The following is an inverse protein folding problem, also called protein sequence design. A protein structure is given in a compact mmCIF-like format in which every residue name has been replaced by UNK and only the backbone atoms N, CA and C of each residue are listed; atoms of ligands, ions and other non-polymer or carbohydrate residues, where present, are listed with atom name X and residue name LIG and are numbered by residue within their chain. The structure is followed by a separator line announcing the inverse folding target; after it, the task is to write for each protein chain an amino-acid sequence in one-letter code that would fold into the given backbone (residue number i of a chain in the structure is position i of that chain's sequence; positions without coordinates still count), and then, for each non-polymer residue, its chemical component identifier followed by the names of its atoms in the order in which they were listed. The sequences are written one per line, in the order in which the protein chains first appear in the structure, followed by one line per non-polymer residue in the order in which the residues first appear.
data_IF_379068855058
#
_entry.id   IF_379068855058
#
_cell.length_a   1.000
_cell.length_b   1.000
_cell.length_c   1.000
_cell.angle_alpha   90.00
_cell.angle_beta   90.00
_cell.angle_gamma   90.00
#
_symmetry.space_group_name_H-M   'P 1'
#
loop_
_entity.id
_entity.type
_entity.pdbx_description
1 polymer ?
#
# COMPACT_ATOMS: atom_id res chain seq x y z
N UNK A 1 -3.35 5.71 -23.93
CA UNK A 1 -3.56 4.68 -23.08
C UNK A 1 -3.89 3.73 -23.04
N UNK A 2 -2.73 2.40 -23.14
CA UNK A 2 -3.03 1.31 -23.14
C UNK A 2 -4.48 0.77 -22.23
N UNK A 3 -5.26 0.16 -22.54
CA UNK A 3 -6.55 -0.57 -22.08
C UNK A 3 -5.41 -1.39 -21.00
N UNK A 4 -6.01 -1.46 -19.63
CA UNK A 4 -5.43 -2.36 -18.63
C UNK A 4 -6.72 -3.33 -18.52
N UNK A 5 -6.21 -4.97 -19.33
CA UNK A 5 -7.12 -5.62 -18.88
C UNK A 5 -7.36 -6.40 -17.36
N UNK A 6 -6.34 -6.72 -16.81
CA UNK A 6 -6.28 -7.36 -15.32
C UNK A 6 -5.30 -6.90 -14.52
N UNK A 7 -5.85 -6.80 -13.26
CA UNK A 7 -4.89 -6.48 -12.16
C UNK A 7 -5.41 -7.19 -11.15
N UNK A 8 -3.96 -7.94 -10.94
CA UNK A 8 -3.69 -8.60 -9.59
C UNK A 8 -3.35 -8.22 -8.48
N UNK A 9 -3.97 -8.25 -7.11
CA UNK A 9 -4.21 -7.41 -6.01
C UNK A 9 -3.49 -8.42 -4.82
N UNK A 10 -2.91 -8.10 -3.60
CA UNK A 10 -2.84 -8.83 -2.42
C UNK A 10 -3.92 -8.50 -1.37
N UNK A 11 -4.97 -8.91 -0.73
CA UNK A 11 -6.21 -8.83 -0.30
C UNK A 11 -6.82 -10.15 -0.43
N UNK A 12 -8.40 -9.62 -0.58
CA UNK A 12 -9.60 -10.45 -0.34
C UNK A 12 -10.60 -9.46 -0.59
N UNK A 13 -11.57 -10.17 -1.55
CA UNK A 13 -12.44 -9.67 -1.89
C UNK A 13 -13.13 -8.57 -0.85
N UNK A 14 -13.31 -7.00 -1.13
CA UNK A 14 -14.22 -6.21 -0.19
C UNK A 14 -12.61 -5.39 0.82
N UNK A 15 -11.21 -5.41 0.01
CA UNK A 15 -10.10 -4.63 0.58
C UNK A 15 -10.26 -3.43 0.07
N UNK A 16 -9.59 -2.71 0.56
CA UNK A 16 -9.17 -1.68 0.22
C UNK A 16 -7.79 -1.48 -0.47
N UNK A 17 -7.20 -2.08 -0.95
CA UNK A 17 -6.39 -2.65 -2.64
C UNK A 17 -7.89 -2.84 -3.75
N UNK A 18 -8.45 -3.44 -3.59
CA UNK A 18 -10.01 -3.48 -4.24
C UNK A 18 -10.71 -2.55 -4.68
N UNK A 19 -10.58 -1.41 -3.30
CA UNK A 19 -11.68 -0.76 -3.16
C UNK A 19 -11.01 0.65 -4.47
N UNK A 20 -9.62 0.89 -4.49
CA UNK A 20 -8.67 1.46 -5.09
C UNK A 20 -9.21 1.03 -6.85
N UNK A 21 -9.08 -0.44 -7.04
CA UNK A 21 -9.31 -1.09 -8.29
C UNK A 21 -10.49 -0.51 -9.02
N UNK A 22 -11.67 -0.48 -8.19
CA UNK A 22 -13.26 0.04 -8.38
C UNK A 22 -12.73 1.88 -8.71
N UNK A 23 -12.15 2.32 -7.94
CA UNK A 23 -12.44 3.84 -8.36
C UNK A 23 -11.53 3.97 -9.45
N UNK A 24 -10.21 3.10 -9.97
CA UNK A 24 -9.33 3.81 -10.80
C UNK A 24 -9.66 3.20 -12.73
N UNK A 25 -9.75 1.67 -11.84
CA UNK A 25 -9.94 0.78 -13.42
C UNK A 25 -10.73 0.19 -13.62
N UNK A 26 -12.25 0.74 -13.19
CA UNK A 26 -13.66 0.04 -14.29
C UNK A 26 -13.67 -1.12 -15.01
N UNK A 27 -12.79 -0.97 -15.77
CA UNK A 27 -12.74 -2.04 -17.04
C UNK A 27 -12.22 -3.45 -17.22
N UNK A 28 -11.32 -3.63 -15.65
CA UNK A 28 -10.09 -3.99 -15.94
C UNK A 28 -10.87 -5.30 -14.65
N UNK A 29 -10.64 -6.45 -15.16
CA UNK A 29 -10.81 -7.64 -14.23
C UNK A 29 -9.46 -7.84 -12.99
N UNK A 30 -10.14 -7.89 -12.00
CA UNK A 30 -9.11 -8.41 -10.49
C UNK A 30 -9.42 -9.18 -10.10
N UNK A 31 -8.12 -9.59 -9.63
CA UNK A 31 -7.61 -11.05 -9.48
C UNK A 31 -6.60 -11.00 -7.80
N UNK A 32 -7.78 -11.49 -7.10
CA UNK A 32 -7.26 -11.85 -5.45
C UNK A 32 -6.21 -12.56 -5.22
N UNK A 33 -4.91 -11.76 -4.66
CA UNK A 33 -4.05 -12.94 -4.41
C UNK A 33 -3.74 -13.13 -3.07
N UNK A 34 -3.36 -14.11 -2.04
CA UNK A 34 -3.30 -13.80 -1.03
C UNK A 34 -1.53 -13.02 -0.69
N UNK A 35 -0.64 -13.70 -0.95
CA UNK A 35 0.71 -12.77 -1.20
C UNK A 35 0.84 -12.01 -2.05
N UNK A 36 1.96 -10.72 -1.37
CA UNK A 36 2.71 -10.05 -2.15
C UNK A 36 3.63 -11.39 -3.63
N UNK A 37 4.18 -12.04 -3.05
CA UNK A 37 4.96 -12.90 -4.09
C UNK A 37 4.06 -13.65 -5.07
N UNK A 38 3.13 -13.83 -4.22
CA UNK A 38 1.60 -14.42 -5.79
C UNK A 38 1.14 -13.58 -6.54
N UNK A 39 1.05 -11.97 -6.01
CA UNK A 39 0.28 -11.08 -7.11
C UNK A 39 1.49 -10.58 -7.75
N UNK A 40 2.61 -9.99 -7.70
CA UNK A 40 3.89 -9.89 -8.58
C UNK A 40 4.22 -10.75 -9.23
N UNK A 41 3.99 -12.64 -9.09
CA UNK A 41 4.80 -13.67 -9.76
C UNK A 41 3.51 -13.61 -10.69
N UNK A 42 2.40 -13.25 -10.91
CA UNK A 42 1.42 -13.90 -11.85
C UNK A 42 1.67 -12.37 -12.81
N UNK A 43 2.25 -11.40 -12.61
CA UNK A 43 2.39 -10.45 -13.59
C UNK A 43 2.70 -10.90 -15.07
N UNK A 44 2.24 -10.77 -16.15
CA UNK A 44 2.36 -10.81 -17.68
C UNK A 44 2.65 -9.49 -17.82
N UNK A 45 3.40 -9.37 -19.45
CA UNK A 45 3.65 -8.28 -19.80
C UNK A 45 2.31 -7.15 -19.94
N UNK A 46 1.14 -7.83 -20.31
CA UNK A 46 0.07 -7.10 -20.54
C UNK A 46 -0.91 -6.56 -19.10
N UNK A 47 -0.19 -7.51 -18.08
CA UNK A 47 -0.68 -7.13 -17.25
C UNK A 47 -0.57 -6.46 -16.17
N UNK A 48 -1.03 -6.38 -14.79
CA UNK A 48 -0.26 -5.23 -13.81
C UNK A 48 -0.62 -5.82 -12.45
N UNK A 49 0.12 -5.55 -11.58
CA UNK A 49 -0.01 -5.30 -10.11
C UNK A 49 -0.34 -4.11 -8.86
N UNK A 50 -1.66 -4.16 -8.08
CA UNK A 50 -1.66 -3.16 -6.80
C UNK A 50 -1.11 -3.79 -5.76
N UNK A 51 -0.23 -2.91 -5.56
CA UNK A 51 0.54 -3.19 -4.59
C UNK A 51 -0.30 -2.72 -2.96
N UNK A 52 -0.35 -2.18 -1.59
CA UNK A 52 0.10 -1.68 -0.96
C UNK A 52 1.58 -1.10 -0.21
N UNK A 53 1.95 -0.01 -0.41
CA UNK A 53 3.40 0.21 -0.27
C UNK A 53 3.78 1.15 1.26
N UNK A 54 2.96 1.80 1.75
CA UNK A 54 2.89 2.40 3.27
C UNK A 54 1.29 2.86 3.68
N UNK A 55 1.51 2.90 4.78
CA UNK A 55 0.69 3.35 5.93
C UNK A 55 1.01 4.38 6.69
N UNK A 56 0.14 5.84 6.17
CA UNK A 56 1.08 7.10 7.14
C UNK A 56 0.87 6.84 8.90
N UNK A 57 0.19 6.02 9.09
CA UNK A 57 0.01 5.77 10.61
C UNK A 57 1.14 4.01 10.84
N UNK A 58 1.30 3.50 9.78
CA UNK A 58 1.89 1.86 10.61
C UNK A 58 3.02 2.50 9.96
N UNK A 59 3.83 2.98 8.50
CA UNK A 59 4.62 2.78 7.71
C UNK A 59 4.72 2.18 6.69
N UNK A 60 6.24 1.71 6.46
CA UNK A 60 6.05 1.09 4.84
C UNK A 60 5.68 -0.55 5.41
N UNK A 61 4.99 -1.07 3.86
CA UNK A 61 4.56 -2.35 3.66
C UNK A 61 5.99 -2.99 3.59
N UNK A 62 6.60 -3.53 4.16
CA UNK A 62 8.36 -3.92 4.02
C UNK A 62 7.94 -5.12 2.77
N UNK A 63 7.33 -5.88 3.27
CA UNK A 63 7.10 -7.26 2.47
C UNK A 63 6.72 -6.75 0.77
N UNK A 64 5.98 -5.91 0.97
CA UNK A 64 5.57 -5.09 -0.55
C UNK A 64 7.24 -5.36 -1.73
N UNK A 65 7.70 -3.83 -0.88
CA UNK A 65 8.61 -3.37 -1.38
C UNK A 65 10.18 -4.29 -1.52
N UNK A 66 10.01 -5.74 -0.53
CA UNK A 66 11.24 -6.60 -1.04
C UNK A 66 10.70 -7.56 -2.08
N UNK A 67 9.78 -8.23 -1.84
CA UNK A 67 8.70 -8.58 -3.49
C UNK A 67 8.99 -7.61 -4.75
N UNK A 68 8.61 -6.38 -4.41
CA UNK A 68 8.84 -6.08 -5.71
C UNK A 68 10.55 -5.48 -6.20
N UNK A 69 11.36 -5.34 -5.05
CA UNK A 69 12.76 -5.31 -5.87
C UNK A 69 13.55 -6.84 -6.26
N UNK A 70 12.93 -7.67 -5.66
CA UNK A 70 13.05 -8.69 -6.11
C UNK A 70 12.19 -9.17 -7.32
N UNK A 71 11.37 -8.78 -7.78
CA UNK A 71 10.93 -8.77 -9.70
C UNK A 71 11.26 -7.42 -10.71
N UNK A 72 10.72 -8.36 -11.64
CA UNK A 72 11.26 -7.79 -12.46
C UNK A 72 10.54 -6.33 -12.86
N UNK A 73 9.51 -5.81 -12.41
CA UNK A 73 8.68 -5.31 -12.26
C UNK A 73 8.82 -3.72 -12.01
N UNK A 74 7.94 -2.47 -12.55
CA UNK A 74 8.38 -0.84 -12.49
C UNK A 74 7.12 -0.48 -11.94
N UNK A 75 7.54 0.72 -11.33
CA UNK A 75 6.42 1.29 -10.69
C UNK A 75 5.93 2.43 -11.83
N UNK A 76 4.59 2.61 -12.17
CA UNK A 76 3.68 3.51 -12.93
C UNK A 76 3.03 4.55 -13.06
N UNK A 77 2.40 3.85 -11.49
CA UNK A 77 1.62 5.02 -10.93
C UNK A 77 1.55 5.48 -9.59
N UNK A 78 1.39 6.18 -8.75
CA UNK A 78 1.36 5.87 -7.14
C UNK A 78 -0.33 6.59 -6.93
N UNK A 79 -1.29 5.79 -6.01
CA UNK A 79 -2.52 5.90 -5.67
C UNK A 79 -2.77 5.85 -4.07
N UNK A 80 -3.06 7.23 -3.84
CA UNK A 80 -2.62 7.69 -2.24
C UNK A 80 -4.59 7.17 -2.06
N UNK A 81 -4.57 6.57 -0.91
CA UNK A 81 -6.20 6.36 -0.95
C UNK A 81 -6.31 6.84 0.72
N UNK A 82 -7.33 7.67 1.38
CA UNK A 82 -7.82 8.28 2.09
C UNK A 82 -8.54 6.77 2.84
N UNK A 83 -8.02 6.20 4.53
CA UNK A 83 -8.59 4.96 5.00
C UNK A 83 -9.66 5.48 6.08
N UNK A 84 -10.75 5.28 5.78
CA UNK A 84 -11.96 5.66 7.24
C UNK A 84 -12.59 3.70 7.01
N UNK A 85 -12.10 3.74 8.66
CA UNK A 85 -12.99 2.85 9.11
C UNK A 85 -14.42 2.97 9.25
N UNK A 86 -15.17 1.92 9.18
CA UNK A 86 -16.75 2.00 9.49
C UNK A 86 -16.91 0.54 10.66
N UNK A 87 -17.87 1.11 11.40
CA UNK A 87 -18.39 0.01 12.15
C UNK A 87 -19.49 -0.60 11.44
N UNK A 88 -19.59 -1.79 10.78
CA UNK A 88 -20.18 -2.44 9.86
C UNK A 88 -20.99 -3.76 10.82
N UNK A 89 -22.77 -3.90 10.07
CA UNK A 89 -23.13 -4.97 10.77
C UNK A 89 -23.90 -5.93 9.72
N UNK A 90 -24.61 -6.76 9.99
CA UNK A 90 -25.29 -7.57 9.00
C UNK A 90 -26.81 -6.44 8.89
N UNK A 91 -27.13 -6.41 7.41
CA UNK A 91 -28.58 -5.66 7.03
C UNK A 91 -29.73 -5.95 8.26
N UNK A 92 -30.05 -4.68 8.68
CA UNK A 92 -31.07 -4.38 9.53
C UNK A 92 -30.19 -4.88 11.09
N UNK A 93 -29.03 -5.09 11.65
CA UNK A 93 -28.00 -4.81 12.71
C UNK A 93 -28.28 -3.24 13.48
N UNK A 94 -28.50 -3.10 14.85
CA UNK A 94 -28.62 -2.03 15.58
C UNK A 94 -27.58 -1.90 16.47
N UNK A 95 -26.74 -0.87 16.60
CA UNK A 95 -25.04 -0.51 17.03
C UNK A 95 -25.55 -0.76 18.96
N UNK A 96 -26.96 -0.96 19.10
CA UNK A 96 -27.61 -0.92 20.77
C UNK A 96 -27.34 -2.43 21.23
N UNK A 97 -27.68 -3.44 20.08
CA UNK A 97 -27.65 -4.55 20.38
C UNK A 97 -26.12 -5.46 19.72
N UNK A 98 -25.17 -4.86 19.76
CA UNK A 98 -23.66 -5.36 19.51
C UNK A 98 -23.01 -5.92 20.39
N UNK A 99 -22.86 -6.76 20.48
CA UNK A 99 -21.93 -7.26 22.09
C UNK A 99 -20.45 -7.62 21.44
N UNK A 100 -20.04 -7.72 20.25
CA UNK A 100 -18.41 -8.51 20.14
C UNK A 100 -18.65 -7.45 18.26
N UNK A 101 -17.37 -7.07 18.35
CA UNK A 101 -16.84 -6.78 17.11
C UNK A 101 -15.43 -7.26 17.07
N UNK A 102 -15.47 -8.25 15.35
CA UNK A 102 -14.69 -8.61 14.66
C UNK A 102 -13.78 -7.61 13.67
N UNK A 103 -12.30 -7.47 13.51
CA UNK A 103 -11.48 -7.20 12.84
C UNK A 103 -9.87 -7.53 12.79
N UNK A 104 -8.88 -6.73 11.94
CA UNK A 104 -7.81 -7.13 11.97
C UNK A 104 -7.27 -6.01 13.44
N UNK A 105 -6.14 -6.48 13.89
CA UNK A 105 -5.21 -6.05 14.87
C UNK A 105 -5.14 -4.59 14.74
N UNK A 106 -4.98 -4.22 13.90
CA UNK A 106 -4.38 -2.75 13.41
C UNK A 106 -5.77 -1.78 13.45
N UNK A 107 -6.90 -2.33 12.21
CA UNK A 107 -7.84 -1.61 12.64
C UNK A 107 -8.76 -1.90 13.83
N UNK A 108 -9.09 -2.24 15.12
CA UNK A 108 -8.95 -2.47 16.23
C UNK A 108 -8.41 -1.59 17.16
N UNK A 109 -7.03 -1.38 16.72
CA UNK A 109 -6.13 -0.13 17.42
C UNK A 109 -6.60 0.77 17.24
N UNK A 110 -6.81 1.34 15.67
CA UNK A 110 -7.08 2.61 15.00
C UNK A 110 -8.57 2.83 15.47
N UNK A 111 -9.50 2.39 16.19
CA UNK A 111 -10.42 2.21 16.31
C UNK A 111 -10.81 2.55 17.84
N UNK A 112 -9.52 2.53 18.78
CA UNK A 112 -9.77 1.71 20.03
C UNK A 112 -10.74 3.00 21.05
N UNK A 113 -10.11 3.80 20.66
CA UNK A 113 -11.51 5.01 21.19
C UNK A 113 -12.92 5.24 21.45
N UNK A 114 -13.28 5.18 19.53
CA UNK A 114 -14.66 4.06 19.96
C UNK A 114 -15.07 3.13 20.22
N UNK A 115 -14.43 1.87 20.13
CA UNK A 115 -14.63 1.16 21.03
C UNK A 115 -14.64 0.71 22.61
N UNK A 116 -14.23 1.78 23.37
CA UNK A 116 -13.62 1.85 24.61
C UNK A 116 -15.34 2.44 25.37
N UNK A 117 -15.85 3.64 24.24
CA UNK A 117 -17.25 4.06 24.50
C UNK A 117 -17.92 2.69 24.30
N UNK A 118 -18.16 1.97 23.68
CA UNK A 118 -19.13 0.47 23.57
C UNK A 118 -18.88 -0.27 24.44
N UNK A 119 -17.93 -0.85 25.12
CA UNK A 119 -17.86 -1.87 26.13
C UNK A 119 -18.41 -3.46 26.00
N UNK A 120 -17.71 -3.38 24.97
CA UNK A 120 -17.88 -4.89 23.63
C UNK A 120 -17.00 -5.48 23.77
N UNK A 121 -17.12 -6.77 23.49
CA UNK A 121 -15.85 -7.53 23.17
C UNK A 121 -15.48 -7.41 22.10
N UNK A 122 -13.82 -7.34 21.90
CA UNK A 122 -13.01 -7.23 20.75
C UNK A 122 -12.15 -8.79 20.30
N UNK A 123 -12.55 -9.18 19.52
CA UNK A 123 -12.07 -10.23 18.31
C UNK A 123 -11.30 -9.99 17.30
N UNK A 124 -9.53 -9.90 17.92
CA UNK A 124 -8.80 -10.37 16.50
C UNK A 124 -8.84 -11.08 15.83
N UNK A 125 -9.07 -10.70 13.81
CA UNK A 125 -9.24 -11.99 12.73
C UNK A 125 -8.26 -11.51 11.56
N UNK A 126 -8.03 -12.50 10.73
CA UNK A 126 -6.97 -12.58 10.09
C UNK A 126 -6.93 -10.86 9.27
N UNK A 127 -7.84 -10.95 8.75
CA UNK A 127 -7.78 -9.08 7.89
C UNK A 127 -9.33 -8.73 8.21
N UNK A 128 -9.46 -7.51 7.33
CA UNK A 128 -10.33 -6.12 7.42
C UNK A 128 -11.48 -6.70 6.71
N UNK A 129 -11.20 -7.05 5.63
CA UNK A 129 -12.35 -7.29 4.40
C UNK A 129 -12.77 -8.45 4.83
N UNK A 130 -12.05 -9.95 5.32
CA UNK A 130 -12.55 -10.96 5.67
C UNK A 130 -13.65 -10.52 6.65
N UNK A 131 -13.26 -10.27 7.69
CA UNK A 131 -14.19 -10.05 8.91
C UNK A 131 -15.52 -9.47 8.57
N UNK A 132 -16.31 -8.97 7.28
CA UNK A 132 -17.16 -8.05 6.96
C UNK A 132 -17.77 -9.53 6.23
N UNK A 133 -16.93 -10.19 5.44
CA UNK A 133 -17.47 -11.72 4.63
C UNK A 133 -17.74 -12.56 5.63
N UNK A 134 -17.21 -12.44 7.06
CA UNK A 134 -17.49 -13.61 8.16
C UNK A 134 -18.80 -13.21 8.64
N UNK A 135 -18.97 -12.19 8.60
CA UNK A 135 -21.06 -11.81 9.62
C UNK A 135 -21.39 -12.59 8.76
N UNK A 136 -21.90 -12.57 7.52
CA UNK A 136 -22.70 -13.74 6.81
C UNK A 136 -22.52 -14.81 7.21
N UNK A 137 -21.44 -16.03 7.46
CA UNK A 137 -21.05 -16.85 7.94
C UNK A 137 -21.87 -17.66 9.57
N UNK A 138 -21.76 -16.07 10.23
CA UNK A 138 -21.59 -16.22 11.53
C UNK A 138 -23.78 -16.00 11.86
N UNK A 139 -24.25 -15.47 10.49
CA UNK A 139 -25.72 -15.44 11.12
C UNK A 139 -26.43 -14.77 11.99
N UNK A 140 -25.31 -13.30 12.56
CA UNK A 140 -26.10 -12.86 13.78
C UNK A 140 -25.82 -11.19 13.51
N UNK A 141 -27.01 -10.24 13.94
CA UNK A 141 -26.88 -9.40 13.98
C UNK A 141 -26.53 -8.43 15.68
N UNK A 142 -25.98 -9.67 16.33
CA UNK A 142 -24.95 -9.13 17.45
C UNK A 142 -23.35 -8.72 17.49
N UNK A 143 -23.01 -9.16 16.28
CA UNK A 143 -21.46 -9.19 15.60
C UNK A 143 -21.50 -8.28 15.00
N UNK A 144 -20.85 -6.97 14.82
CA UNK A 144 -19.87 -6.36 14.01
C UNK A 144 -18.77 -6.03 13.79
N UNK A 145 -18.28 -6.15 12.20
CA UNK A 145 -16.28 -5.88 11.44
C UNK A 145 -16.33 -4.27 11.66
N UNK A 146 -15.08 -4.10 11.72
CA UNK A 146 -14.87 -3.02 11.23
C UNK A 146 -13.67 -3.28 10.25
N UNK A 147 -13.98 -2.41 9.11
CA UNK A 147 -13.97 -2.38 7.77
C UNK A 147 -13.85 -1.61 6.80
N UNK A 148 -13.88 -0.68 5.57
CA UNK A 148 -13.81 0.32 5.00
C UNK A 148 -15.22 0.89 4.82
N UNK A 149 -15.27 1.78 4.75
CA UNK A 149 -16.73 2.80 4.07
C UNK A 149 -17.29 2.05 3.07
N UNK A 150 -16.35 1.63 2.18
CA UNK A 150 -17.52 1.37 0.54
C UNK A 150 -18.26 0.08 0.90
N UNK A 151 -18.28 -0.74 1.83
CA UNK A 151 -19.46 -1.76 1.93
C UNK A 151 -20.76 -0.96 2.05
N UNK A 152 -20.58 0.02 2.29
CA UNK A 152 -22.18 0.93 2.71
C UNK A 152 -22.93 0.81 0.94
N UNK A 153 -22.24 0.26 -0.05
CA UNK A 153 -22.80 -0.20 -1.39
C UNK A 153 -22.88 -1.64 -1.62
N UNK A 154 -23.19 -2.45 -0.84
CA UNK A 154 -23.63 -3.92 -0.50
C UNK A 154 -24.57 -3.94 0.49
N UNK A 155 -26.00 -4.15 -0.42
CA UNK A 155 -27.08 -4.35 0.56
C UNK A 155 -27.02 -5.17 1.49
N UNK A 156 -26.46 -6.62 1.77
CA UNK A 156 -26.27 -7.55 2.66
C UNK A 156 -25.65 -6.83 4.05
N UNK A 157 -25.31 -5.59 4.10
CA UNK A 157 -24.33 -5.06 5.45
C UNK A 157 -25.32 -3.66 5.61
N UNK A 158 -25.01 -3.26 6.53
CA UNK A 158 -25.42 -1.83 7.17
C UNK A 158 -24.43 -1.28 7.89
N UNK A 159 -24.10 0.44 7.44
CA UNK A 159 -22.86 0.79 7.81
C UNK A 159 -23.73 1.23 9.55
N UNK A 160 -23.19 1.01 10.61
CA UNK A 160 -23.53 1.33 11.88
C UNK A 160 -23.15 2.51 12.71
N UNK A 161 -21.86 2.92 12.01
CA UNK A 161 -21.22 4.06 12.26
C UNK A 161 -20.00 4.12 11.40
N UNK A 162 -20.38 5.35 10.93
CA UNK A 162 -18.92 5.49 10.24
C UNK A 162 -17.55 6.34 10.95
N UNK A 163 -17.02 6.92 10.43
CA UNK A 163 -15.32 7.37 10.65
C UNK A 163 -15.05 7.35 12.20
N UNK A 164 -14.56 6.05 12.35
CA UNK A 164 -14.71 5.66 13.92
C UNK A 164 -13.15 5.57 14.13
N UNK A 165 -12.18 6.24 12.80
CA UNK A 165 -10.96 5.57 13.06
C UNK A 165 -10.38 6.75 14.04
N UNK A 166 -9.56 6.65 14.93
CA UNK A 166 -8.40 7.75 16.07
C UNK A 166 -8.12 8.88 15.54
N UNK A 167 -7.75 8.46 14.33
CA UNK A 167 -7.01 9.51 13.51
C UNK A 167 -7.58 9.58 12.02
N UNK A 168 -8.26 11.13 11.77
CA UNK A 168 -8.56 11.57 10.49
C UNK A 168 -7.89 11.46 9.26
N UNK A 169 -6.68 11.76 9.43
CA UNK A 169 -5.27 12.03 8.22
C UNK A 169 -4.64 9.93 8.37
N UNK A 170 -5.46 9.12 7.67
CA UNK A 170 -4.91 7.94 7.67
C UNK A 170 -4.81 7.97 6.37
N UNK A 171 -3.56 7.73 5.34
CA UNK A 171 -3.53 7.44 4.10
C UNK A 171 -3.00 5.95 3.71
N UNK A 172 -3.42 5.22 2.82
CA UNK A 172 -2.82 4.40 2.35
C UNK A 172 -2.36 4.39 1.10
N UNK A 173 -0.65 4.27 0.28
CA UNK A 173 -0.10 4.43 -0.56
C UNK A 173 0.11 2.45 -1.22
N UNK A 174 -0.26 3.17 -2.62
CA UNK A 174 -0.24 2.09 -3.64
C UNK A 174 0.48 2.02 -4.64
N UNK A 175 1.01 0.99 -4.95
CA UNK A 175 1.97 1.09 -6.01
C UNK A 175 1.19 0.16 -7.53
N UNK A 176 1.11 1.08 -8.59
CA UNK A 176 0.81 0.16 -9.91
C UNK A 176 1.82 -0.04 -10.65
N UNK A 177 1.61 -1.80 -10.28
CA UNK A 177 3.33 -1.74 -11.11
C UNK A 177 3.16 -3.04 -12.57
N UNK A 178 3.88 -3.15 -13.34
CA UNK A 178 3.99 -3.61 -14.60
C UNK A 178 5.37 -4.15 -14.89
N UNK A 179 5.47 -5.01 -16.52
CA UNK A 179 6.20 -4.90 -17.03
C UNK A 179 6.38 -4.17 -18.26
N UNK A 180 5.56 -2.95 -18.47
CA UNK A 180 5.25 -2.10 -19.39
C UNK A 180 4.35 -0.80 -19.02
N UNK A 181 4.87 -0.09 -19.39
CA UNK A 181 4.38 1.33 -18.96
C UNK A 181 3.08 1.43 -19.56
N UNK A 182 1.76 1.64 -18.95
CA UNK A 182 0.30 2.03 -19.49
C UNK A 182 0.02 3.26 -19.87
N UNK A 183 0.88 4.47 -19.40
CA UNK A 183 0.70 5.40 -20.28
C UNK A 183 0.04 5.87 -19.71
N UNK A 184 -0.51 6.03 -18.63
CA UNK A 184 -1.57 6.58 -17.09
C UNK A 184 -1.27 7.91 -17.00
N UNK A 185 -0.31 8.13 -16.78
CA UNK A 185 0.32 9.62 -15.93
C UNK A 185 1.25 10.49 -17.35
N UNK A 186 0.55 11.58 -17.36
CA UNK A 186 1.29 12.74 -18.54
C UNK A 186 2.29 13.38 -18.00
N UNK A 187 2.31 13.65 -16.14
CA UNK A 187 3.39 13.85 -15.59
C UNK A 187 4.30 12.38 -14.44
N UNK A 188 5.54 12.28 -14.83
CA UNK A 188 6.18 11.51 -14.11
C UNK A 188 7.72 12.41 -13.25
N UNK A 189 7.16 13.16 -12.22
CA UNK A 189 7.32 13.89 -11.17
C UNK A 189 8.17 13.18 -9.69
N UNK A 190 7.94 11.96 -9.75
CA UNK A 190 8.52 10.86 -9.19
C UNK A 190 9.20 9.83 -8.93
N UNK A 191 9.70 9.19 -8.05
CA UNK A 191 10.74 7.84 -8.38
C UNK A 191 11.11 7.53 -7.26
N UNK A 192 10.93 5.86 -7.07
CA UNK A 192 11.80 5.31 -6.29
C UNK A 192 12.83 4.47 -6.88
N UNK A 193 13.36 4.31 -5.95
CA UNK A 193 14.92 3.76 -5.85
C UNK A 193 15.09 3.14 -4.57
N UNK A 194 16.21 2.35 -4.67
CA UNK A 194 16.90 1.00 -3.93
C UNK A 194 18.65 1.73 -4.39
N UNK A 195 19.14 1.87 -2.93
CA UNK A 195 20.69 2.25 -2.59
C UNK A 195 21.12 0.79 -1.94
N UNK A 196 22.15 0.03 -2.18
CA UNK A 196 23.12 -0.73 -1.24
C UNK A 196 24.24 0.55 -1.17
N UNK A 197 24.38 0.94 0.20
CA UNK A 197 25.54 1.74 0.60
C UNK A 197 26.69 0.31 0.96
N UNK A 198 28.51 0.98 1.30
CA UNK A 198 29.44 0.42 1.84
C UNK A 198 29.21 0.27 2.98
N UNK A 199 29.30 -0.54 3.73
CA UNK A 199 29.78 -0.89 5.02
C UNK A 199 30.89 0.11 5.74
N UNK A 200 31.14 1.31 5.85
CA UNK A 200 32.22 1.86 5.80
C UNK A 200 31.41 3.74 6.35
N UNK A 201 32.01 4.17 7.25
CA UNK A 201 31.77 5.58 7.71
C UNK A 201 31.53 6.29 7.12
N UNK A 202 30.37 7.06 7.08
CA UNK A 202 30.05 8.09 5.60
C UNK A 202 29.56 7.91 4.47
N UNK A 203 29.89 5.99 4.03
CA UNK A 203 29.03 5.67 2.84
C UNK A 203 27.88 6.38 2.41
N UNK A 204 26.88 6.24 3.26
CA UNK A 204 25.33 6.42 2.91
C UNK A 204 25.40 8.10 2.79
N UNK A 205 26.35 9.23 3.77
CA UNK A 205 26.54 10.69 3.70
C UNK A 205 27.11 10.75 2.64
N UNK A 206 28.00 9.78 1.59
CA UNK A 206 28.42 10.28 0.21
C UNK A 206 27.27 10.34 -0.58
N UNK A 207 26.37 8.90 -0.95
CA UNK A 207 25.05 9.00 -1.55
C UNK A 207 24.39 10.41 -1.58
N UNK A 208 24.14 10.25 -0.16
CA UNK A 208 22.82 11.48 -0.01
C UNK A 208 23.63 12.84 -0.50
N UNK A 209 25.03 13.12 -0.29
CA UNK A 209 25.25 14.57 -1.05
C UNK A 209 25.18 14.49 -2.56
N UNK A 210 25.26 13.60 -3.16
CA UNK A 210 24.65 13.51 -4.63
C UNK A 210 23.24 14.37 -4.98
N UNK A 211 23.01 13.62 -4.31
CA UNK A 211 20.83 14.37 -4.71
C UNK A 211 21.01 15.73 -4.08
N UNK A 212 22.18 15.88 -3.17
CA UNK A 212 21.35 17.56 -2.67
C UNK A 212 22.55 18.19 -3.52
N UNK A 213 23.30 18.05 -4.59
CA UNK A 213 24.28 18.32 -5.48
C UNK A 213 23.39 18.79 -6.70
N UNK A 214 22.61 17.16 -6.82
CA UNK A 214 21.45 17.66 -8.13
C UNK A 214 20.08 18.27 -7.83
N UNK A 215 20.17 18.96 -6.43
CA UNK A 215 18.55 19.46 -5.98
C UNK A 215 17.52 18.40 -5.78
N UNK A 216 17.82 17.19 -5.50
CA UNK A 216 16.73 16.37 -5.65
C UNK A 216 16.03 16.42 -4.02
N UNK A 217 14.52 16.36 -4.11
CA UNK A 217 14.38 15.98 -2.78
C UNK A 217 13.68 15.03 -2.49
N UNK A 218 14.13 14.59 -0.96
CA UNK A 218 14.03 13.18 -1.10
C UNK A 218 12.90 12.96 -0.47
N UNK A 219 11.55 12.29 -0.62
CA UNK A 219 10.56 12.28 0.16
C UNK A 219 10.41 10.99 1.01
N UNK A 220 10.80 9.72 0.74
CA UNK A 220 11.15 8.89 2.31
C UNK A 220 12.52 8.07 1.69
N UNK A 221 13.33 7.93 2.88
CA UNK A 221 14.38 7.27 3.23
C UNK A 221 14.01 6.15 4.24
N UNK A 222 14.08 5.07 4.01
CA UNK A 222 14.22 3.75 4.96
C UNK A 222 15.24 2.85 4.99
N UNK A 223 15.98 2.52 6.24
CA UNK A 223 17.07 1.43 5.77
C UNK A 223 16.23 0.47 6.43
N UNK A 224 17.25 -1.03 5.79
CA UNK A 224 16.36 -2.46 6.01
C UNK A 224 17.78 -3.56 5.82
N UNK A 225 18.42 -4.17 7.12
CA UNK A 225 19.35 -4.89 6.90
C UNK A 225 18.82 -5.91 5.71
N UNK A 226 20.09 -6.28 4.82
CA UNK A 226 19.80 -7.44 3.70
C UNK A 226 20.23 -8.45 4.15
N UNK A 227 18.89 -9.64 4.13
CA UNK A 227 19.08 -11.04 4.50
C UNK A 227 20.16 -11.66 3.83
N UNK A 228 20.71 -12.24 4.75
CA UNK A 228 22.06 -13.28 4.51
C UNK A 228 22.98 -12.02 4.64
N UNK A 229 23.45 -10.78 4.73
CA UNK A 229 24.51 -10.17 4.85
C UNK A 229 24.27 -9.60 6.29
N UNK A 230 24.84 -9.95 7.15
CA UNK A 230 25.18 -9.26 8.36
C UNK A 230 25.73 -7.51 8.29
N UNK A 231 24.96 -6.78 9.25
CA UNK A 231 25.36 -5.23 8.88
C UNK A 231 25.84 -4.73 7.53
N UNK A 232 24.95 -5.67 6.30
CA UNK A 232 24.59 -4.80 5.58
C UNK A 232 23.24 -4.07 5.15
N UNK A 233 23.04 -2.86 4.55
CA UNK A 233 21.73 -2.30 4.56
C UNK A 233 21.85 -1.50 3.62
N UNK A 234 20.17 -2.05 2.80
CA UNK A 234 19.57 -1.37 1.57
C UNK A 234 18.62 -0.65 1.98
N UNK A 235 18.77 0.49 1.25
CA UNK A 235 18.03 1.70 1.94
C UNK A 235 16.74 2.06 0.43
N UNK A 236 15.49 2.30 0.84
CA UNK A 236 14.25 2.51 -0.04
C UNK A 236 14.34 3.99 -0.36
N UNK A 237 14.09 4.47 -1.26
CA UNK A 237 14.51 6.17 -1.43
C UNK A 237 13.42 6.58 -2.66
N UNK A 238 12.44 7.59 -1.83
CA UNK A 238 11.80 8.26 -3.04
C UNK A 238 12.24 9.33 -3.08
N UNK A 239 12.24 10.13 -4.16
CA UNK A 239 12.55 11.60 -4.57
C UNK A 239 11.61 11.89 -5.62
N UNK A 240 12.09 13.50 -6.20
CA UNK A 240 11.15 14.00 -6.67
C UNK A 240 12.27 14.43 -7.73
N UNK A 241 11.75 14.19 -8.86
CA UNK A 241 12.42 14.57 -10.39
C UNK A 241 11.61 13.88 -11.64
N UNK A 242 11.37 15.36 -13.06
CA UNK A 242 10.80 14.86 -13.83
C UNK A 242 11.97 14.74 -15.45
N UNK A 243 13.39 14.63 -14.87
CA UNK A 243 14.37 14.64 -15.78
C UNK A 243 14.81 13.87 -15.72
N UNK A 244 14.76 12.73 -17.08
CA UNK A 244 15.45 11.47 -17.53
C UNK A 244 17.30 11.57 -16.89
N UNK A 245 17.38 12.91 -17.72
CA UNK A 245 18.82 13.37 -17.86
C UNK A 245 19.26 13.61 -16.51
N UNK A 246 18.62 14.08 -15.55
CA UNK A 246 19.33 14.48 -13.68
C UNK A 246 19.24 13.01 -13.12
N UNK A 247 18.15 11.73 -14.04
CA UNK A 247 17.92 10.82 -13.34
C UNK A 247 19.61 9.69 -13.86
N UNK A 248 19.74 10.04 -15.06
CA UNK A 248 20.98 9.12 -15.52
C UNK A 248 22.36 9.70 -15.00
N UNK A 249 22.68 11.09 -14.69
CA UNK A 249 23.93 11.45 -14.30
C UNK A 249 23.74 11.31 -12.56
N UNK A 250 22.36 10.82 -11.87
CA UNK A 250 22.30 10.49 -10.78
C UNK A 250 22.75 8.92 -10.45
N UNK A 251 22.45 8.30 -11.57
CA UNK A 251 22.86 6.76 -11.41
C UNK A 251 24.13 7.09 -11.65
N UNK A 252 24.90 7.37 -12.51
CA UNK A 252 25.95 7.82 -12.48
C UNK A 252 26.84 8.01 -11.80
N UNK A 253 26.71 9.30 -10.91
CA UNK A 253 27.51 9.88 -9.79
C UNK A 253 26.97 8.72 -8.60
N UNK A 254 26.02 7.65 -8.40
CA UNK A 254 26.05 6.89 -7.27
C UNK A 254 26.97 5.55 -7.60
N UNK A 255 27.09 5.10 -8.52
CA UNK A 255 27.72 3.92 -8.94
C UNK A 255 29.48 4.06 -8.69
N UNK A 256 29.82 5.41 -8.48
CA UNK A 256 31.24 6.16 -8.05
C UNK A 256 31.13 5.40 -6.11
N UNK A 257 29.90 5.85 -5.66
CA UNK A 257 30.08 5.62 -4.12
C UNK A 257 29.53 4.69 -3.45
N UNK A 258 28.92 3.82 -3.90
CA UNK A 258 27.63 3.33 -3.38
C UNK A 258 28.35 1.43 -3.94
N UNK A 259 27.35 0.34 -2.97
CA UNK A 259 27.37 -0.98 -3.85
C UNK A 259 26.67 -0.92 -5.44
N UNK A 260 25.26 -0.46 -4.65
CA UNK A 260 24.14 -0.44 -6.13
C UNK A 260 23.44 0.43 -5.97
N UNK A 261 22.83 1.06 -6.88
CA UNK A 261 21.75 1.98 -6.72
C UNK A 261 20.58 1.62 -8.58
N UNK A 262 19.40 1.43 -8.16
CA UNK A 262 18.27 1.05 -9.12
C UNK A 262 17.24 1.86 -8.68
N UNK A 263 16.84 2.62 -9.65
CA UNK A 263 15.45 2.81 -9.83
C UNK A 263 14.37 1.95 -9.65
N UNK A 264 13.50 1.94 -9.51
CA UNK A 264 12.63 0.82 -9.30
C UNK A 264 10.66 1.31 -10.39
N UNK A 265 10.98 2.62 -10.40
CA UNK A 265 10.09 3.37 -10.54
C UNK A 265 10.06 4.80 -11.01
N UNK A 266 9.37 4.92 -12.18
CA UNK A 266 9.18 6.79 -12.36
C UNK A 266 7.63 6.60 -13.09
N UNK A 267 6.68 7.51 -12.10
CA UNK A 267 5.31 7.75 -12.09
C UNK A 267 5.16 9.04 -11.71
N UNK A 268 3.82 9.20 -11.90
CA UNK A 268 2.91 10.32 -11.55
C UNK A 268 1.67 9.69 -9.81
N UNK A 269 1.39 10.85 -9.83
CA UNK A 269 0.90 10.62 -8.32
C UNK A 269 -0.72 10.50 -8.50
N UNK A 270 -1.90 10.10 -8.02
CA UNK A 270 -3.36 10.55 -8.11
C UNK A 270 -3.71 10.46 -6.24
N UNK A 271 -4.94 10.96 -5.82
CA UNK A 271 -5.35 11.00 -4.86
C UNK A 271 -6.72 10.62 -4.41
N UNK A 272 -7.09 9.79 -3.88
CA UNK A 272 -8.67 9.27 -3.71
C UNK A 272 -9.26 9.11 -2.31
#
# INVERSE_FOLDING_TARGET
MKKIKKIFYQGSEGSYSESVLEACFQEAEYVACETFKETLGNVSSEDFALIPVENSLVGTVIEAYENLTESNLEVYLEIRKKINHALIGLQGAKIENITKVISHPQALQQCSNFLEGLKIERQPVFDTAGSVMSLLENDTKEIAAIAGEHFENDKRFTILQNNISNHIENYTRFFLVGKEDPEMSETKDKRSAVLIADDKPGSLLQGLKIFEELKLNLTKLESRPILGSPWEYKFYIDYQNESNEVDTQLEEELRKVTKEFKIIGKYGSIDL
#
